data_IF_463708025858
#
_entry.id   IF_463708025858
#
_cell.length_a   1.000
_cell.length_b   1.000
_cell.length_c   1.000
_cell.angle_alpha   90.00
_cell.angle_beta   90.00
_cell.angle_gamma   90.00
#
_symmetry.space_group_name_H-M   'P 1'
#
loop_
_entity.id
_entity.type
_entity.pdbx_description
1 polymer ?
#
# COMPACT_ATOMS: atom_id res chain seq x y z
N UNK A 1 -16.86 -0.88 -12.11
CA UNK A 1 -16.10 -1.55 -11.64
C UNK A 1 -15.25 -0.50 -10.80
N UNK A 2 -15.01 -0.60 -9.34
CA UNK A 2 -15.16 0.49 -8.19
C UNK A 2 -13.10 0.77 -8.60
N UNK A 3 -12.96 2.04 -8.32
CA UNK A 3 -11.84 2.56 -8.79
C UNK A 3 -11.19 3.06 -7.58
N UNK A 4 -10.84 1.86 -7.00
CA UNK A 4 -9.49 1.66 -5.66
C UNK A 4 -8.26 2.18 -5.88
N UNK A 5 -7.92 2.69 -4.87
CA UNK A 5 -6.39 3.05 -4.75
C UNK A 5 -5.54 2.09 -4.39
N UNK A 6 -4.26 2.37 -4.86
CA UNK A 6 -2.89 1.02 -4.42
C UNK A 6 -3.35 0.92 -2.83
N UNK A 7 -3.37 1.87 -1.80
CA UNK A 7 -3.29 1.51 -0.12
C UNK A 7 -4.55 0.71 -0.28
N UNK A 8 -5.72 1.15 -0.56
CA UNK A 8 -7.07 0.11 -0.50
C UNK A 8 -6.97 -1.17 -1.04
N UNK A 9 -6.36 -1.23 -2.47
CA UNK A 9 -5.99 -2.68 -3.01
C UNK A 9 -4.97 -3.34 -2.15
N UNK A 10 -3.83 -3.02 -1.61
CA UNK A 10 -3.00 -3.46 -1.20
C UNK A 10 -3.78 -3.82 0.78
N UNK A 11 -4.64 -3.16 1.54
CA UNK A 11 -5.16 -3.53 2.19
C UNK A 11 -6.36 -4.29 2.19
N UNK A 12 -6.89 -4.93 0.97
CA UNK A 12 -7.48 -5.72 0.73
C UNK A 12 -7.21 -7.01 0.80
N UNK A 13 -6.07 -6.70 -0.28
CA UNK A 13 -4.87 -7.99 -0.27
C UNK A 13 -4.14 -8.44 0.94
N UNK A 14 -4.17 -7.86 1.89
CA UNK A 14 -3.31 -8.50 3.51
C UNK A 14 -4.67 -8.98 4.06
N UNK A 15 -5.71 -8.51 4.15
CA UNK A 15 -6.48 -9.49 5.06
C UNK A 15 -6.65 -10.91 5.01
N UNK A 16 -6.82 -10.79 6.00
CA UNK A 16 -7.24 -12.80 6.26
C UNK A 16 -8.86 -12.77 5.83
N UNK A 17 -9.35 -13.96 5.81
CA UNK A 17 -10.91 -13.84 5.08
C UNK A 17 -11.46 -13.64 7.04
N UNK A 18 -10.63 -13.62 7.63
CA UNK A 18 -11.82 -13.44 8.62
C UNK A 18 -11.34 -11.74 9.33
N UNK A 19 -11.11 -10.97 8.48
CA UNK A 19 -11.12 -9.30 8.28
C UNK A 19 -9.83 -8.96 9.42
N UNK A 20 -9.01 -10.37 9.56
CA UNK A 20 -7.41 -9.38 10.73
C UNK A 20 -6.20 -9.92 9.59
N UNK A 21 -5.60 -8.50 10.20
CA UNK A 21 -4.26 -8.55 9.79
C UNK A 21 -3.76 -9.57 10.86
N UNK A 22 -2.48 -10.01 10.82
CA UNK A 22 -1.96 -10.46 11.52
C UNK A 22 -0.78 -9.96 12.47
N UNK A 23 -1.26 -9.50 13.42
CA UNK A 23 -0.42 -9.03 14.93
C UNK A 23 0.86 -8.94 14.48
N UNK A 24 1.36 -10.08 14.58
CA UNK A 24 2.66 -10.94 14.05
C UNK A 24 3.74 -10.50 13.25
N UNK A 25 2.38 -10.33 12.38
CA UNK A 25 3.52 -9.67 10.48
C UNK A 25 3.56 -8.13 10.61
N UNK A 26 4.71 -7.50 11.02
CA UNK A 26 4.96 -5.96 11.21
C UNK A 26 4.95 -5.16 10.61
N UNK A 27 5.53 -6.49 8.91
CA UNK A 27 6.03 -6.03 7.66
C UNK A 27 4.97 -5.33 7.11
N UNK A 28 3.45 -6.43 6.88
CA UNK A 28 2.56 -5.90 6.34
C UNK A 28 1.78 -4.54 7.23
N UNK A 29 1.79 -4.07 7.76
CA UNK A 29 1.29 -2.52 8.78
C UNK A 29 2.50 -1.49 8.71
N UNK A 30 3.49 -1.77 8.19
CA UNK A 30 4.83 -1.37 7.43
C UNK A 30 4.51 -0.95 6.60
N UNK A 31 4.31 -2.14 5.56
CA UNK A 31 4.14 -1.66 4.11
C UNK A 31 2.64 -0.91 3.65
N UNK A 32 1.42 -1.59 4.49
CA UNK A 32 0.36 -0.19 4.96
C UNK A 32 0.52 0.85 5.08
N UNK A 33 1.37 1.48 5.62
CA UNK A 33 1.52 3.03 6.34
C UNK A 33 2.54 3.54 4.85
N UNK A 34 3.47 2.51 4.00
CA UNK A 34 4.09 3.12 3.15
C UNK A 34 3.73 3.01 1.64
N UNK A 35 2.34 2.24 1.71
CA UNK A 35 1.27 2.30 0.66
C UNK A 35 0.63 3.84 0.50
N UNK A 36 0.21 3.86 1.75
CA UNK A 36 -0.09 5.44 2.01
C UNK A 36 0.39 6.87 1.83
N UNK A 37 1.36 6.54 2.03
CA UNK A 37 2.78 7.92 1.39
C UNK A 37 3.10 7.29 0.36
N UNK A 38 2.77 6.69 -0.44
CA UNK A 38 3.59 6.48 -1.78
C UNK A 38 2.37 7.17 -2.57
N UNK A 39 0.73 6.87 -2.09
CA UNK A 39 -0.29 7.36 -2.56
C UNK A 39 -0.28 8.69 -2.78
N UNK A 40 0.06 9.28 -1.53
CA UNK A 40 -0.15 11.07 -1.74
C UNK A 40 1.05 11.41 -2.07
N UNK A 41 2.21 11.03 -2.63
CA UNK A 41 3.28 11.51 -3.19
C UNK A 41 2.75 11.71 -4.69
N UNK A 42 2.19 10.10 -5.24
CA UNK A 42 1.79 10.03 -6.19
C UNK A 42 0.57 10.96 -6.54
N UNK A 43 0.12 11.22 -5.93
CA UNK A 43 -1.25 12.37 -5.95
C UNK A 43 -0.67 14.17 -6.23
N UNK A 44 0.53 14.29 -6.01
CA UNK A 44 1.27 15.62 -5.08
C UNK A 44 0.61 16.20 -3.95
N UNK A 45 0.64 15.32 -3.21
CA UNK A 45 -0.12 15.94 -1.80
C UNK A 45 1.04 15.88 -1.06
N UNK A 46 2.09 15.19 -0.68
CA UNK A 46 3.45 15.47 -0.53
C UNK A 46 3.99 15.45 -1.28
N UNK A 47 5.22 16.08 -1.00
CA UNK A 47 6.50 16.14 -1.86
C UNK A 47 7.81 15.67 -0.82
N UNK A 48 8.54 15.05 -1.66
CA UNK A 48 9.96 14.23 -1.16
C UNK A 48 11.09 15.18 -1.87
N UNK A 49 11.59 15.49 -1.25
CA UNK A 49 13.16 16.12 -1.72
C UNK A 49 14.79 15.18 -1.90
N UNK A 50 14.51 13.90 -2.48
CA UNK A 50 15.43 12.57 -2.05
C UNK A 50 15.60 12.39 -0.66
N UNK A 51 15.19 12.58 0.16
CA UNK A 51 15.23 12.55 1.51
C UNK A 51 14.30 13.12 2.85
N UNK A 52 13.70 14.00 2.75
CA UNK A 52 13.03 13.99 3.79
C UNK A 52 10.89 14.02 3.03
N UNK A 53 10.10 13.87 3.66
CA UNK A 53 8.57 14.30 3.09
C UNK A 53 8.32 15.48 3.94
N UNK A 54 7.76 16.42 2.79
CA UNK A 54 6.93 17.71 3.16
C UNK A 54 5.46 17.58 2.57
N UNK A 55 4.54 18.06 3.37
CA UNK A 55 3.10 18.66 2.72
C UNK A 55 3.13 19.74 1.66
N UNK A 56 2.89 19.28 0.33
CA UNK A 56 2.90 20.01 -0.81
C UNK A 56 1.10 20.64 -0.72
N UNK A 57 0.19 20.15 -0.86
CA UNK A 57 -1.02 20.22 -0.85
C UNK A 57 -1.87 19.93 0.42
N UNK A 58 -3.32 20.33 0.44
CA UNK A 58 -4.62 19.97 1.24
C UNK A 58 -4.61 18.92 1.08
N UNK A 59 -5.22 17.56 1.94
CA UNK A 59 -5.46 16.41 1.79
C UNK A 59 -7.14 16.27 1.55
N UNK A 60 -7.62 16.39 -0.03
CA UNK A 60 -9.07 16.16 -0.03
C UNK A 60 -9.90 15.41 0.85
N UNK A 61 -10.90 15.60 0.29
CA UNK A 61 -11.85 14.47 1.35
C UNK A 61 -12.29 13.09 0.76
N UNK A 62 -12.10 13.01 -0.27
CA UNK A 62 -11.98 11.88 -1.07
C UNK A 62 -10.84 10.65 -0.39
N UNK A 63 -9.74 10.91 -0.06
CA UNK A 63 -8.40 11.07 0.73
C UNK A 63 -9.03 11.11 2.16
N UNK A 64 -9.47 11.44 2.74
CA UNK A 64 -9.63 11.14 3.79
C UNK A 64 -9.44 9.74 5.55
N UNK A 65 -9.24 8.63 4.21
CA UNK A 65 -8.42 7.43 4.86
C UNK A 65 -6.96 7.65 4.95
N UNK A 66 -6.50 8.33 4.57
CA UNK A 66 -4.89 8.37 4.07
C UNK A 66 -4.59 9.66 5.75
N UNK A 67 -5.45 10.56 5.91
CA UNK A 67 -5.35 11.31 7.14
C UNK A 67 -4.25 10.57 8.56
N UNK A 68 -4.24 9.93 8.69
CA UNK A 68 -3.01 9.38 9.78
C UNK A 68 -1.98 9.58 9.45
N UNK A 69 -1.37 9.74 8.00
CA UNK A 69 -0.02 9.79 7.66
C UNK A 69 -0.25 10.92 7.24
N UNK A 70 -0.82 11.83 6.54
CA UNK A 70 -0.96 13.29 6.42
C UNK A 70 -0.35 13.75 7.09
N UNK A 71 -1.44 13.65 8.29
CA UNK A 71 -1.06 14.35 10.22
C UNK A 71 0.22 13.84 10.87
N UNK A 72 0.86 13.57 10.27
CA UNK A 72 2.05 12.94 10.92
C UNK A 72 3.36 13.75 10.07
N UNK A 73 3.01 13.69 8.65
CA UNK A 73 3.98 14.56 7.84
C UNK A 73 3.54 15.35 8.18
N UNK A 74 2.93 16.56 7.91
CA UNK A 74 2.18 17.63 8.54
C UNK A 74 2.67 17.92 9.78
N UNK A 75 3.03 17.49 10.92
CA UNK A 75 3.07 18.00 12.09
C UNK A 75 4.74 18.21 12.51
N UNK A 76 5.19 16.87 11.17
CA UNK A 76 6.65 16.89 11.79
C UNK A 76 7.61 17.01 10.20
N UNK A 77 7.20 17.65 9.23
CA UNK A 77 7.67 18.09 8.42
C UNK A 77 9.33 18.89 8.40
N UNK A 78 10.00 19.08 8.32
CA UNK A 78 10.50 18.03 6.67
C UNK A 78 10.76 16.59 7.65
N UNK A 79 10.02 15.44 7.46
CA UNK A 79 10.57 14.52 8.47
C UNK A 79 10.82 12.96 7.03
N UNK A 80 12.27 12.44 7.84
CA UNK A 80 12.18 11.31 6.79
C UNK A 80 11.51 9.81 6.71
N UNK A 81 11.70 9.89 5.48
CA UNK A 81 10.49 8.65 4.87
C UNK A 81 10.46 7.48 5.89
N UNK A 82 11.59 6.78 6.67
CA UNK A 82 11.78 5.76 7.73
C UNK A 82 10.68 6.34 8.77
N UNK A 83 11.10 7.10 9.10
CA UNK A 83 10.96 7.99 10.61
C UNK A 83 9.31 8.39 10.46
N UNK A 84 8.82 8.41 9.15
CA UNK A 84 7.06 8.61 8.87
C UNK A 84 6.69 7.41 8.99
N UNK A 85 6.76 6.36 8.45
CA UNK A 85 6.55 5.27 8.59
C UNK A 85 6.94 4.64 10.05
N UNK A 86 7.69 4.58 10.85
CA UNK A 86 7.99 4.54 12.36
C UNK A 86 6.97 4.33 13.16
N UNK A 87 5.99 5.47 12.77
CA UNK A 87 4.81 6.19 13.46
C UNK A 87 3.15 4.75 13.58
N UNK A 88 3.69 3.83 12.56
CA UNK A 88 2.84 2.97 12.40
C UNK A 88 3.67 1.68 12.56
N UNK A 89 4.89 1.82 13.05
CA UNK A 89 5.41 0.41 12.99
C UNK A 89 5.21 0.10 14.90
N UNK A 90 5.40 -1.16 15.57
CA UNK A 90 5.07 -1.06 16.94
C UNK A 90 5.63 -0.10 17.69
N UNK A 91 4.65 0.91 17.82
CA UNK A 91 5.39 1.88 19.06
C UNK A 91 4.42 1.51 20.39
N UNK A 92 4.56 1.41 21.40
CA UNK A 92 3.89 1.00 22.75
C UNK A 92 2.39 1.69 22.94
N UNK A 93 1.61 2.51 21.83
CA UNK A 93 0.21 2.49 21.44
C UNK A 93 -0.21 1.81 20.26
N UNK A 94 0.27 1.46 20.01
CA UNK A 94 -1.03 0.81 18.27
C UNK A 94 -1.77 2.11 17.55
N UNK A 95 -1.48 3.03 18.06
CA UNK A 95 -2.91 4.13 17.88
C UNK A 95 -2.58 4.42 16.68
N UNK A 96 -1.88 4.79 15.96
CA UNK A 96 -1.80 5.60 14.51
C UNK A 96 -1.33 4.45 13.76
N UNK A 97 -1.06 2.55 13.72
CA UNK A 97 -1.40 2.10 12.17
C UNK A 97 -3.27 1.82 13.10
N UNK A 98 -3.40 1.21 14.04
CA UNK A 98 -5.40 1.03 14.50
C UNK A 98 -6.13 2.25 13.87
N UNK A 99 -5.71 3.47 13.75
CA UNK A 99 -6.61 4.57 13.13
C UNK A 99 -6.37 4.57 11.53
N UNK A 100 -5.15 4.20 10.95
CA UNK A 100 -4.79 3.72 9.67
C UNK A 100 -6.23 2.61 9.21
N UNK A 101 -5.99 1.89 9.72
CA UNK A 101 -6.68 0.45 9.05
C UNK A 101 -8.08 1.01 9.76
N UNK A 102 -8.68 1.40 10.53
CA UNK A 102 -9.86 1.98 10.70
C UNK A 102 -10.08 3.19 9.39
N UNK A 103 -9.68 4.44 9.00
CA UNK A 103 -9.92 4.80 8.37
C UNK A 103 -9.83 4.06 6.23
N UNK A 104 -9.29 3.37 6.47
CA UNK A 104 -8.97 2.70 5.17
C UNK A 104 -10.64 1.52 5.08
N UNK A 105 -10.30 1.16 6.37
CA UNK A 105 -11.23 0.12 6.32
C UNK A 105 -12.96 0.81 6.45
N UNK A 106 -13.01 1.56 7.04
CA UNK A 106 -14.11 2.63 6.86
C UNK A 106 -14.22 2.77 5.17
N UNK A 107 -13.53 3.53 4.85
CA UNK A 107 -13.62 3.89 2.80
C UNK A 107 -14.04 2.65 2.26
N UNK A 108 -13.30 1.37 2.24
CA UNK A 108 -13.82 0.63 1.81
C UNK A 108 -15.19 -0.10 1.90
N UNK A 109 -15.34 -0.11 3.20
CA UNK A 109 -16.75 -0.46 3.75
C UNK A 109 -18.35 1.22 2.71
N UNK A 110 -17.51 1.78 2.38
CA UNK A 110 -18.68 2.84 2.17
C UNK A 110 -18.74 1.86 0.25
N UNK A 111 -17.46 1.86 0.20
CA UNK A 111 -17.86 1.16 -1.35
C UNK A 111 -18.17 0.02 -1.60
N UNK A 112 -18.37 -0.86 -0.32
CA UNK A 112 -19.10 -2.09 -0.55
C UNK A 112 -17.96 -3.28 -1.11
N UNK A 113 -16.44 -2.88 -0.37
CA UNK A 113 -15.45 -3.93 -0.66
C UNK A 113 -15.28 -4.81 0.32
N UNK A 114 -15.61 -4.32 1.81
CA UNK A 114 -15.54 -5.33 3.09
C UNK A 114 -16.84 -5.20 3.56
N UNK A 115 -17.29 -5.99 4.23
CA UNK A 115 -18.23 -5.80 5.40
C UNK A 115 -17.51 -5.38 6.91
N UNK A 116 -18.05 -4.91 7.60
CA UNK A 116 -17.94 -4.53 9.24
C UNK A 116 -18.35 -5.69 9.75
N UNK A 117 -17.75 -6.35 10.99
CA UNK A 117 -17.96 -7.19 11.97
C UNK A 117 -17.30 -6.85 13.44
N UNK A 118 -18.17 -7.22 14.37
CA UNK A 118 -17.63 -7.16 15.55
C UNK A 118 -16.64 -8.04 16.11
N UNK A 119 -14.95 -8.02 16.19
CA UNK A 119 -14.34 -8.95 15.76
C UNK A 119 -14.43 -9.77 17.90
N UNK A 120 -14.63 -10.63 17.96
CA UNK A 120 -14.34 -11.01 19.57
C UNK A 120 -14.95 -11.02 20.19
N UNK A 121 -14.76 -11.66 21.49
CA UNK A 121 -15.33 -11.91 22.59
C UNK A 121 -15.42 -10.34 23.53
N UNK A 122 -16.65 -10.07 24.09
CA UNK A 122 -17.17 -8.82 24.67
C UNK A 122 -16.46 -7.28 24.01
N UNK A 123 -17.59 -6.44 23.38
CA UNK A 123 -17.13 -5.25 22.44
C UNK A 123 -15.34 -5.40 21.58
N UNK A 124 -14.99 -6.19 20.93
CA UNK A 124 -13.86 -6.48 20.07
C UNK A 124 -13.84 -5.23 19.18
N UNK A 125 -12.45 -5.24 18.67
CA UNK A 125 -12.15 -4.21 17.57
C UNK A 125 -13.08 -4.51 16.34
N UNK A 126 -13.38 -3.73 15.68
CA UNK A 126 -13.97 -3.44 14.12
C UNK A 126 -13.13 -5.00 13.61
N UNK A 127 -13.67 -5.61 12.67
CA UNK A 127 -12.70 -6.50 11.94
C UNK A 127 -13.26 -6.26 10.09
N UNK A 128 -12.69 -6.69 9.15
CA UNK A 128 -12.87 -5.73 7.88
C UNK A 128 -12.69 -7.00 7.05
N UNK A 129 -14.10 -7.25 6.47
CA UNK A 129 -13.87 -8.88 5.94
C UNK A 129 -14.37 -8.13 4.59
N UNK A 130 -12.91 -9.03 3.86
CA UNK A 130 -13.18 -8.39 2.19
C UNK A 130 -13.88 -9.25 1.61
N UNK A 131 -14.02 -8.93 0.57
CA UNK A 131 -15.15 -9.31 -0.75
C UNK A 131 -13.94 -10.05 -1.29
N UNK A 132 -14.07 -11.69 -1.51
CA UNK A 132 -13.35 -11.95 -2.09
C UNK A 132 -13.39 -11.71 -3.95
N UNK A 133 -14.41 -11.37 -4.41
CA UNK A 133 -14.64 -11.09 -6.06
C UNK A 133 -13.47 -9.81 -6.04
N UNK A 134 -13.67 -8.65 -5.37
CA UNK A 134 -12.85 -7.51 -5.04
C UNK A 134 -11.51 -7.87 -4.76
N UNK A 135 -11.16 -8.57 -4.16
CA UNK A 135 -9.59 -9.60 -4.38
C UNK A 135 -9.09 -9.80 -5.46
N UNK A 136 -9.87 -11.20 -6.14
CA UNK A 136 -9.76 -11.76 -6.64
C UNK A 136 -9.69 -11.00 -8.40
N UNK A 137 -10.14 -9.79 -8.76
CA UNK A 137 -10.60 -8.77 -9.30
C UNK A 137 -8.80 -8.21 -9.48
N UNK A 138 -8.43 -7.82 -7.84
CA UNK A 138 -7.01 -7.13 -8.48
C UNK A 138 -5.85 -8.17 -8.34
N UNK A 139 -5.59 -9.43 -8.33
CA UNK A 139 -5.36 -10.71 -8.00
C UNK A 139 -4.84 -10.47 -10.19
N UNK A 140 -5.92 -10.86 -10.36
CA UNK A 140 -6.40 -10.88 -12.21
C UNK A 140 -5.71 -9.48 -12.83
N UNK A 141 -5.72 -8.21 -12.13
CA UNK A 141 -5.04 -7.27 -12.99
C UNK A 141 -3.56 -7.14 -12.78
N UNK A 142 -2.99 -7.71 -11.55
CA UNK A 142 -1.73 -7.63 -11.49
C UNK A 142 -1.12 -9.13 -12.32
N UNK A 143 -1.91 -9.94 -12.57
CA UNK A 143 -1.88 -11.00 -13.71
C UNK A 143 -1.75 -10.39 -14.97
N UNK A 144 -2.34 -9.79 -15.34
CA UNK A 144 -2.63 -9.08 -16.89
C UNK A 144 -1.77 -8.02 -16.93
N UNK A 145 -1.00 -7.18 -16.23
CA UNK A 145 0.02 -6.41 -16.13
C UNK A 145 1.29 -6.93 -16.45
N UNK A 146 1.23 -7.87 -15.64
CA UNK A 146 2.64 -7.92 -15.16
C UNK A 146 2.86 -9.39 -15.42
N UNK A 147 2.44 -10.33 -15.97
CA UNK A 147 3.02 -11.84 -15.92
C UNK A 147 2.06 -11.79 -18.15
N UNK A 148 1.50 -10.66 -18.58
CA UNK A 148 1.17 -11.03 -20.05
C UNK A 148 1.62 -9.68 -20.52
N UNK A 149 1.47 -9.63 -22.13
CA UNK A 149 2.20 -8.17 -22.95
C UNK A 149 1.29 -7.68 -23.10
N UNK A 150 1.17 -6.67 -21.53
CA UNK A 150 -0.11 -5.16 -21.45
C UNK A 150 0.55 -4.49 -21.28
N UNK A 151 0.44 -3.37 -21.23
CA UNK A 151 0.82 -1.73 -20.87
C UNK A 151 0.53 -2.13 -19.04
N UNK A 152 2.01 -1.75 -18.29
CA UNK A 152 1.90 -1.63 -17.21
C UNK A 152 1.84 -0.11 -16.43
N UNK A 153 1.24 -0.46 -15.22
CA UNK A 153 0.41 0.40 -14.45
C UNK A 153 1.49 1.03 -13.57
N UNK A 154 1.86 2.53 -12.96
CA UNK A 154 3.00 2.24 -11.59
C UNK A 154 2.10 2.08 -10.51
N UNK A 155 0.94 1.88 -10.47
CA UNK A 155 0.00 1.34 -9.61
C UNK A 155 -0.30 0.18 -9.40
N UNK A 156 0.05 -0.79 -10.09
CA UNK A 156 0.09 -2.25 -10.13
C UNK A 156 1.62 -2.70 -9.64
N UNK A 157 2.26 -1.92 -10.66
CA UNK A 157 4.05 -2.14 -10.22
C UNK A 157 4.05 -1.84 -8.65
N UNK A 158 3.99 -1.20 -7.71
CA UNK A 158 3.91 -0.15 -6.67
C UNK A 158 3.18 -1.68 -5.87
N UNK A 159 1.84 -1.94 -6.15
CA UNK A 159 0.73 -2.91 -5.24
C UNK A 159 1.71 -3.93 -5.39
N UNK A 160 2.53 -4.60 -6.11
CA UNK A 160 3.20 -6.21 -6.30
C UNK A 160 4.40 -6.21 -5.69
N UNK A 161 4.96 -5.42 -6.16
CA UNK A 161 6.59 -4.41 -4.91
C UNK A 161 5.62 -4.96 -3.41
N UNK A 162 5.13 -4.24 -2.99
CA UNK A 162 4.71 -4.34 -1.35
C UNK A 162 3.83 -5.89 -0.83
N UNK A 163 3.44 -6.27 -1.50
CA UNK A 163 2.72 -7.52 -1.53
C UNK A 163 3.66 -8.72 -1.54
N UNK A 164 4.97 -8.32 -2.57
CA UNK A 164 6.19 -9.35 -2.57
C UNK A 164 7.22 -8.84 -1.26
N UNK A 165 7.11 -7.52 -0.57
CA UNK A 165 7.55 -7.18 0.92
C UNK A 165 6.67 -7.93 2.09
N UNK A 166 5.58 -7.86 1.89
CA UNK A 166 4.70 -8.59 2.95
C UNK A 166 4.88 -10.12 3.11
N UNK A 167 5.30 -10.53 1.63
CA UNK A 167 5.01 -11.95 1.67
C UNK A 167 3.62 -12.60 1.46
N UNK A 168 2.75 -11.52 0.61
CA UNK A 168 1.34 -11.75 0.45
C UNK A 168 1.11 -12.67 -0.61
N UNK A 169 2.34 -12.67 -1.55
CA UNK A 169 2.09 -12.96 -3.36
C UNK A 169 1.44 -14.29 -3.38
N UNK A 170 2.65 -14.81 -1.91
CA UNK A 170 2.40 -16.51 -2.31
C UNK A 170 0.62 -16.68 -1.52
N UNK A 171 0.37 -15.82 -1.41
CA UNK A 171 -1.44 -16.51 -0.80
C UNK A 171 -2.13 -16.86 -2.16
N UNK A 172 -2.01 -15.73 -3.16
CA UNK A 172 -2.17 -15.62 -4.63
C UNK A 172 -1.75 -16.00 -6.38
N UNK A 173 -0.68 -16.56 -5.81
CA UNK A 173 0.20 -16.25 -7.09
C UNK A 173 1.43 -18.05 -6.36
N UNK A 174 1.32 -18.42 -8.10
CA UNK A 174 2.23 -19.92 -7.90
C UNK A 174 3.46 -19.80 -7.93
N UNK A 175 4.19 -20.88 -7.48
CA UNK A 175 5.67 -20.54 -7.28
C UNK A 175 6.39 -20.14 -8.57
N UNK A 176 5.47 -20.57 -9.73
CA UNK A 176 6.32 -20.18 -10.96
C UNK A 176 6.17 -18.74 -11.47
N UNK A 177 4.24 -18.02 -11.06
CA UNK A 177 3.94 -16.76 -11.19
C UNK A 177 5.14 -15.92 -10.19
N UNK A 178 5.06 -16.68 -9.00
CA UNK A 178 5.40 -15.32 -8.18
C UNK A 178 7.61 -15.01 -8.76
N UNK A 179 7.73 -16.10 -9.63
CA UNK A 179 9.12 -15.99 -10.21
C UNK A 179 9.18 -15.26 -11.23
N UNK A 180 8.08 -15.29 -11.57
CA UNK A 180 7.85 -14.53 -13.21
C UNK A 180 7.88 -12.91 -12.89
N UNK A 181 6.87 -13.14 -11.63
CA UNK A 181 6.53 -11.48 -11.15
C UNK A 181 7.89 -10.66 -10.49
N UNK A 182 9.17 -11.65 -9.78
CA UNK A 182 10.24 -10.87 -9.48
C UNK A 182 11.27 -10.75 -10.17
N UNK A 183 10.74 -11.34 -11.63
CA UNK A 183 11.95 -11.16 -12.42
C UNK A 183 11.40 -10.39 -13.54
N UNK A 184 10.04 -9.71 -13.60
CA UNK A 184 9.66 -8.14 -14.08
C UNK A 184 9.93 -7.29 -13.36
N UNK A 185 9.54 -7.32 -12.58
CA UNK A 185 9.85 -5.96 -11.13
C UNK A 185 11.46 -5.82 -11.75
N UNK A 186 12.26 -6.85 -11.33
CA UNK A 186 14.04 -6.54 -11.71
C UNK A 186 14.07 -5.83 -13.06
N UNK A 187 13.39 -6.69 -14.10
CA UNK A 187 13.46 -5.47 -15.63
C UNK A 187 13.18 -4.46 -15.73
N UNK A 188 11.66 -4.11 -14.84
CA UNK A 188 11.22 -2.84 -14.94
C UNK A 188 12.55 -1.71 -14.19
N UNK A 189 13.13 -2.35 -13.19
CA UNK A 189 14.05 -1.97 -12.30
C UNK A 189 15.34 -1.38 -13.01
N UNK A 190 15.94 -2.28 -13.70
CA UNK A 190 16.80 -2.06 -14.25
C UNK A 190 16.90 -1.35 -15.91
N UNK A 191 15.51 -1.07 -16.63
CA UNK A 191 15.51 -0.62 -17.80
C UNK A 191 15.09 1.22 -17.60
N UNK A 192 16.93 1.57 -17.78
CA UNK A 192 16.47 3.36 -17.84
C UNK A 192 15.61 4.09 -18.87
N UNK A 193 15.24 3.01 -19.78
CA UNK A 193 14.40 3.74 -20.78
C UNK A 193 13.00 3.08 -20.29
N UNK A 194 12.38 2.76 -19.12
CA UNK A 194 11.36 2.62 -18.75
C UNK A 194 10.22 4.24 -18.39
N UNK A 195 9.34 4.86 -19.26
CA UNK A 195 8.78 6.02 -18.56
C UNK A 195 8.12 5.99 -17.10
N UNK A 196 8.00 5.04 -16.53
CA UNK A 196 7.71 4.50 -15.17
C UNK A 196 9.12 4.86 -14.50
N UNK A 197 10.33 4.49 -14.38
CA UNK A 197 11.73 5.05 -14.30
C UNK A 197 11.59 6.40 -14.28
N UNK A 198 11.18 6.94 -15.19
CA UNK A 198 11.94 8.57 -15.92
C UNK A 198 10.62 9.13 -14.45
N UNK A 199 9.61 8.51 -14.98
CA UNK A 199 8.51 9.25 -13.99
C UNK A 199 8.79 9.18 -12.48
N UNK A 200 9.32 8.51 -12.12
CA UNK A 200 9.61 7.88 -10.56
C UNK A 200 10.92 8.55 -10.36
N UNK A 201 12.05 8.79 -11.53
CA UNK A 201 13.43 9.77 -10.64
C UNK A 201 13.09 11.00 -11.77
N UNK A 202 11.87 12.10 -11.96
CA UNK A 202 11.48 12.43 -11.10
C UNK A 202 10.71 13.13 -10.70
N UNK A 203 9.95 12.08 -9.82
CA UNK A 203 8.92 12.25 -8.50
C UNK A 203 10.24 11.28 -7.64
N UNK A 204 11.61 11.52 -7.77
CA UNK A 204 12.46 10.80 -7.12
C UNK A 204 12.49 9.92 -6.50
N UNK A 205 13.63 8.98 -6.58
CA UNK A 205 14.20 8.09 -5.28
C UNK A 205 13.15 7.78 -4.29
N UNK A 206 12.14 8.12 -3.81
CA UNK A 206 11.25 7.13 -2.59
C UNK A 206 10.30 6.27 -3.54
N UNK A 207 10.07 5.98 -4.92
CA UNK A 207 8.99 4.71 -5.43
C UNK A 207 10.58 3.98 -5.97
N UNK A 208 11.78 4.76 -6.01
CA UNK A 208 12.85 3.82 -6.49
C UNK A 208 13.23 2.91 -5.18
N UNK A 209 13.25 4.16 -3.87
CA UNK A 209 14.04 3.09 -2.59
C UNK A 209 12.43 2.30 -2.06
N UNK A 210 11.61 2.78 -2.38
CA UNK A 210 10.53 1.60 -1.94
C UNK A 210 10.23 0.47 -2.92
N UNK A 211 10.57 0.72 -4.46
CA UNK A 211 10.96 -0.53 -5.20
C UNK A 211 12.45 -1.57 -4.37
N UNK A 212 13.49 -0.66 -3.52
CA UNK A 212 14.91 -1.45 -3.57
C UNK A 212 14.27 -2.00 -2.28
N UNK A 213 13.18 -0.92 -1.22
CA UNK A 213 12.89 -1.73 0.41
C UNK A 213 12.23 -3.01 -0.27
N UNK A 214 10.86 -3.02 -1.28
CA UNK A 214 9.93 -4.28 -1.56
C UNK A 214 10.92 -5.31 -2.28
N UNK A 215 11.73 -5.12 -2.88
CA UNK A 215 12.68 -6.04 -3.68
C UNK A 215 13.92 -7.04 -2.76
N UNK A 216 14.40 -6.04 -1.80
CA UNK A 216 15.25 -6.75 -0.82
C UNK A 216 15.17 -6.94 0.55
#
# INVERSE_FOLDING_TARGET
MKNLSTTQQYFLCILKKNGKISSMEMEKTTCLAASAVVELLMEDILAFDGKKLSVQASLPQEKSYLRQVYDIVAKKQPIKFENAIEYFSFNFTDKYINGLVEDIGESLAELGCVRKEKGGFMNGKTVYIPNEADVDHIVQNIRAELLEDGEISEDIVVLTALLNKSQDLQRYFSSYEKQALKKRLAEIKENPQNELIHKATEYSDTLFLMFIVAIS
#
